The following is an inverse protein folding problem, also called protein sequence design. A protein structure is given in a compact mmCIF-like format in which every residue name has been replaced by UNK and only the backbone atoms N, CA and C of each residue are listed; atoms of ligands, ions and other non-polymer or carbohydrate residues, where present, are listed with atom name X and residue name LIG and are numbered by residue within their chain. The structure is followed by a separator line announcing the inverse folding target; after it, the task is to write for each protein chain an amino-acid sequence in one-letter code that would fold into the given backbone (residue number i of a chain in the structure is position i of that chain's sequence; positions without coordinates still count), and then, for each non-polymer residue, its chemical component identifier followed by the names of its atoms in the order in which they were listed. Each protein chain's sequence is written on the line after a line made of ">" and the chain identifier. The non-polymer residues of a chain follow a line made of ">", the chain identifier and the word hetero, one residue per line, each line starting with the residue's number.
data_IF_118746325382
#
_entry.id   IF_118746325382
#
_cell.length_a   1.000
_cell.length_b   1.000
_cell.length_c   1.000
_cell.angle_alpha   90.00
_cell.angle_beta   90.00
_cell.angle_gamma   90.00
#
_symmetry.space_group_name_H-M   'P 1'
#
loop_
_entity.id
_entity.type
_entity.pdbx_description
1 polymer ?
#
# COMPACT_ATOMS: atom_id res chain seq x y z
N UNK A 1 -19.95 -0.55 -6.26
CA UNK A 1 -19.61 -1.55 -7.11
C UNK A 1 -18.70 -3.24 -5.57
N UNK A 2 -19.71 -4.04 -6.20
CA UNK A 2 -19.53 -4.87 -5.26
C UNK A 2 -18.52 -6.39 -5.37
N UNK A 3 -17.22 -5.69 -5.11
CA UNK A 3 -16.03 -6.38 -5.04
C UNK A 3 -15.67 -6.72 -3.85
N UNK A 4 -14.23 -7.71 -3.70
CA UNK A 4 -14.01 -8.09 -2.33
C UNK A 4 -13.07 -6.62 -2.60
N UNK A 5 -13.70 -6.09 -1.15
CA UNK A 5 -12.34 -5.39 -0.37
C UNK A 5 -10.60 -5.56 -0.71
N UNK A 6 -10.60 -6.82 -0.29
CA UNK A 6 -8.94 -6.70 -0.42
C UNK A 6 -8.82 -7.29 -1.89
N UNK A 7 -9.27 -7.57 -2.62
CA UNK A 7 -8.93 -7.53 -4.08
C UNK A 7 -8.96 -6.08 -4.66
N UNK A 8 -9.59 -4.53 -4.39
CA UNK A 8 -9.71 -3.99 -4.68
C UNK A 8 -8.17 -3.34 -4.21
N UNK A 9 -8.43 -3.24 -2.67
CA UNK A 9 -6.92 -2.55 -2.31
C UNK A 9 -5.64 -3.78 -2.90
N UNK A 10 -5.81 -4.78 -3.13
CA UNK A 10 -4.68 -4.92 -4.32
C UNK A 10 -4.39 -4.41 -4.97
N UNK A 11 -5.36 -4.26 -6.25
CA UNK A 11 -5.11 -3.92 -7.46
C UNK A 11 -4.83 -2.08 -6.84
N UNK A 12 -5.23 -1.46 -6.06
CA UNK A 12 -4.27 -0.59 -5.48
C UNK A 12 -3.04 -0.04 -5.56
N UNK A 13 -2.62 -1.46 -4.55
CA UNK A 13 -1.13 -1.66 -4.50
C UNK A 13 -0.18 -1.78 -5.27
N UNK A 14 -0.84 -2.67 -6.11
CA UNK A 14 0.01 -2.51 -7.95
C UNK A 14 -0.15 -1.53 -8.52
N UNK A 15 -1.03 -0.73 -7.97
CA UNK A 15 -0.77 0.16 -9.25
C UNK A 15 0.40 1.63 -8.86
N UNK A 16 0.30 1.34 -7.27
CA UNK A 16 1.05 2.26 -6.60
C UNK A 16 2.41 2.25 -7.18
N UNK A 17 2.51 1.04 -6.75
CA UNK A 17 4.40 -0.02 -7.01
C UNK A 17 5.11 0.65 -8.35
N UNK A 18 3.52 -0.19 -9.43
CA UNK A 18 4.01 0.69 -10.69
C UNK A 18 4.17 1.89 -11.09
N UNK A 19 3.43 3.02 -10.49
CA UNK A 19 3.68 4.06 -10.54
C UNK A 19 4.58 4.59 -9.96
N UNK A 20 5.25 4.25 -8.75
CA UNK A 20 6.81 4.23 -8.14
C UNK A 20 7.48 3.88 -8.96
N UNK A 21 7.89 2.73 -9.73
CA UNK A 21 8.24 1.78 -10.30
C UNK A 21 8.87 2.97 -11.67
N UNK A 22 7.54 3.31 -12.03
CA UNK A 22 7.63 4.19 -13.47
C UNK A 22 8.23 5.73 -12.87
N UNK A 23 8.00 6.08 -12.13
CA UNK A 23 8.52 7.59 -11.73
C UNK A 23 10.15 7.19 -11.73
N UNK A 24 10.61 6.34 -11.00
CA UNK A 24 11.88 5.86 -10.94
C UNK A 24 12.89 6.07 -12.53
N UNK A 25 12.09 5.26 -13.33
CA UNK A 25 12.02 5.27 -15.03
C UNK A 25 12.32 6.51 -15.62
N UNK A 26 11.40 7.30 -14.56
CA UNK A 26 11.12 9.20 -15.44
C UNK A 26 12.90 9.69 -15.19
N UNK A 27 13.68 9.14 -14.61
CA UNK A 27 15.26 10.14 -14.32
C UNK A 27 14.41 11.30 -13.30
N UNK A 28 13.20 11.64 -12.64
CA UNK A 28 13.26 12.91 -11.82
C UNK A 28 12.58 13.63 -13.02
N UNK A 29 11.23 12.98 -13.84
CA UNK A 29 10.50 13.41 -14.74
C UNK A 29 11.18 13.66 -15.61
N UNK A 30 12.08 13.66 -16.24
CA UNK A 30 12.57 13.86 -17.42
C UNK A 30 12.46 13.34 -18.96
N UNK A 31 12.03 12.15 -17.97
CA UNK A 31 11.27 11.30 -19.62
C UNK A 31 9.72 11.36 -19.37
N UNK A 32 9.04 12.46 -20.28
CA UNK A 32 7.91 12.42 -20.12
C UNK A 32 6.66 11.64 -20.20
N UNK A 33 7.26 10.30 -20.82
CA UNK A 33 6.20 9.16 -20.90
C UNK A 33 5.82 8.23 -19.76
N UNK A 34 7.36 8.11 -18.55
CA UNK A 34 7.25 7.64 -17.76
C UNK A 34 6.33 8.54 -16.68
N UNK A 35 6.62 9.99 -16.81
CA UNK A 35 5.83 10.94 -15.89
C UNK A 35 4.13 10.71 -16.06
N UNK A 36 4.12 10.50 -17.27
CA UNK A 36 2.32 10.31 -17.84
C UNK A 36 2.08 9.16 -17.10
N UNK A 37 2.95 7.97 -17.09
CA UNK A 37 2.57 6.42 -16.67
C UNK A 37 2.53 7.08 -15.35
N UNK A 38 3.47 7.57 -14.30
CA UNK A 38 3.34 7.58 -12.97
C UNK A 38 1.87 8.41 -12.59
N UNK A 39 1.45 9.26 -13.25
CA UNK A 39 0.58 10.14 -13.05
C UNK A 39 -1.25 9.61 -12.95
N UNK A 40 -1.05 8.18 -14.15
CA UNK A 40 -1.96 7.47 -14.38
C UNK A 40 -2.13 6.22 -13.36
N UNK A 41 -0.77 6.10 -12.80
CA UNK A 41 -0.84 4.79 -11.74
C UNK A 41 -1.39 5.40 -10.60
N UNK A 42 -0.94 6.38 -10.23
CA UNK A 42 -1.27 6.87 -8.97
C UNK A 42 -2.77 7.59 -8.83
N UNK A 43 -3.23 7.84 -10.05
CA UNK A 43 -4.47 8.29 -9.69
C UNK A 43 -5.72 7.16 -9.86
N UNK A 44 -5.49 5.91 -10.38
CA UNK A 44 -5.84 4.79 -10.80
C UNK A 44 -6.07 4.01 -9.14
N UNK A 45 -4.63 4.29 -8.44
CA UNK A 45 -4.23 3.88 -7.26
C UNK A 45 -5.11 4.36 -5.99
N UNK A 46 -5.45 5.58 -5.89
CA UNK A 46 -6.23 6.48 -5.26
C UNK A 46 -7.53 6.46 -5.30
N UNK A 47 -8.15 6.02 -6.94
CA UNK A 47 -9.53 5.52 -6.94
C UNK A 47 -9.89 4.29 -6.18
N UNK A 48 -8.83 3.04 -6.67
CA UNK A 48 -9.04 2.43 -5.75
C UNK A 48 -9.20 1.92 -4.73
N UNK A 49 -8.44 2.70 -4.02
CA UNK A 49 -7.97 2.52 -2.46
C UNK A 49 -9.43 3.32 -2.11
N UNK A 50 -10.10 4.28 -2.62
CA UNK A 50 -10.96 5.40 -2.01
C UNK A 50 -12.34 4.13 -1.85
N UNK A 51 -12.36 3.13 -3.26
CA UNK A 51 -13.52 2.02 -3.45
C UNK A 51 -13.31 1.14 -1.96
N UNK A 52 -12.11 0.63 -1.56
CA UNK A 52 -11.72 -0.18 -0.88
C UNK A 52 -12.34 0.27 0.56
N UNK A 53 -12.20 1.81 0.87
CA UNK A 53 -12.36 2.32 1.99
C UNK A 53 -14.18 2.01 2.17
N UNK A 54 -14.96 1.64 1.37
CA UNK A 54 -16.13 1.64 1.47
C UNK A 54 -16.51 0.69 2.40
N UNK A 55 -15.50 -0.85 2.56
CA UNK A 55 -15.82 -1.56 3.39
C UNK A 55 -14.74 -2.13 4.39
N UNK A 56 -13.80 -1.53 4.43
CA UNK A 56 -12.38 -1.76 5.32
C UNK A 56 -12.64 -0.66 5.72
N UNK A 57 -11.91 -0.30 7.32
CA UNK A 57 -11.72 1.03 7.88
C UNK A 57 -10.30 2.11 7.37
N UNK A 58 -10.10 2.96 7.44
CA UNK A 58 -9.63 3.96 7.32
C UNK A 58 -8.01 3.36 7.39
N UNK A 59 -7.94 3.42 8.97
CA UNK A 59 -6.47 2.67 9.48
C UNK A 59 -6.14 1.36 8.95
N UNK A 60 -6.95 0.49 8.54
CA UNK A 60 -6.34 -1.01 7.98
C UNK A 60 -6.23 -0.62 6.45
N UNK A 61 -7.05 -0.02 5.63
CA UNK A 61 -6.54 -0.16 4.09
C UNK A 61 -5.49 0.94 4.10
N UNK A 62 -5.16 2.08 4.59
CA UNK A 62 -4.24 2.81 4.63
C UNK A 62 -2.97 1.93 4.65
N UNK A 63 -2.64 1.41 6.48
CA UNK A 63 -1.96 0.71 7.04
C UNK A 63 -1.25 -0.57 5.81
N UNK A 64 -2.51 -1.11 5.35
CA UNK A 64 -2.08 -2.30 4.42
C UNK A 64 -1.25 -1.85 2.78
N UNK A 65 -2.25 -0.53 2.54
CA UNK A 65 -1.64 -0.02 0.89
C UNK A 65 -0.40 0.63 1.44
N UNK A 66 0.15 1.49 2.26
CA UNK A 66 1.44 2.39 2.56
C UNK A 66 2.28 0.81 3.04
N UNK A 67 2.16 0.25 3.69
CA UNK A 67 2.99 -0.62 4.63
C UNK A 67 3.54 -2.06 3.36
N UNK A 68 2.71 -2.27 2.44
CA UNK A 68 2.48 -3.32 1.66
C UNK A 68 3.47 -3.14 0.02
N UNK A 69 3.18 -1.61 0.19
CA UNK A 69 3.15 -0.80 -1.44
C UNK A 69 4.79 -0.39 -0.90
N UNK A 70 5.11 0.00 0.65
CA UNK A 70 6.75 0.18 0.90
C UNK A 70 7.51 -0.61 0.86
N UNK A 71 6.79 -1.78 1.29
CA UNK A 71 7.30 -3.17 0.97
C UNK A 71 8.58 -3.84 -0.20
N UNK A 72 7.14 -3.54 -1.15
CA UNK A 72 7.32 -4.33 -2.15
C UNK A 72 8.08 -3.10 -3.14
N UNK A 73 8.26 -1.98 -2.96
CA UNK A 73 9.10 -1.12 -3.52
C UNK A 73 10.44 -1.24 -3.05
N UNK A 74 10.42 -1.37 -1.93
CA UNK A 74 12.04 -1.70 -1.63
C UNK A 74 12.63 -2.60 -1.97
N UNK A 75 11.65 -4.03 -2.33
CA UNK A 75 12.25 -5.06 -2.59
C UNK A 75 12.46 -5.16 -4.18
N UNK A 76 11.80 -4.31 -4.96
CA UNK A 76 11.75 -4.24 -6.37
C UNK A 76 13.47 -2.91 -6.15
N UNK A 77 13.41 -1.97 -5.80
CA UNK A 77 14.69 -1.07 -5.91
C UNK A 77 15.72 -1.94 -5.36
N UNK A 78 15.87 -2.76 -4.66
CA UNK A 78 16.86 -4.03 -4.22
C UNK A 78 17.11 -4.59 -5.31
N UNK A 79 16.47 -5.04 -5.64
CA UNK A 79 16.53 -6.11 -7.13
C UNK A 79 17.34 -5.67 -8.83
N UNK A 80 16.01 -4.80 -8.41
CA UNK A 80 16.37 -4.40 -10.41
C UNK A 80 17.36 -2.79 -10.39
N UNK A 81 17.34 -1.77 -9.33
CA UNK A 81 18.07 -1.03 -9.48
C UNK A 81 19.56 -0.96 -8.35
N UNK A 82 19.64 -1.55 -7.65
CA UNK A 82 20.91 -2.75 -6.93
C UNK A 82 20.69 -1.09 -5.53
N UNK A 83 19.55 -0.90 -5.13
CA UNK A 83 19.56 -0.41 -3.63
C UNK A 83 20.28 -0.75 -2.81
N UNK A 84 21.04 0.02 -1.74
CA UNK A 84 21.77 -0.78 -0.83
C UNK A 84 20.94 -1.51 0.44
N UNK A 85 21.16 -2.47 0.68
CA UNK A 85 19.94 -3.39 1.40
C UNK A 85 21.63 -3.26 2.86
N UNK A 86 21.06 -2.54 4.07
CA UNK A 86 21.72 -2.26 5.22
C UNK A 86 20.70 -2.68 6.26
N UNK A 87 21.38 -3.07 7.31
CA UNK A 87 20.37 -3.29 8.92
C UNK A 87 19.54 -2.33 8.79
N UNK A 88 19.76 -1.19 8.80
CA UNK A 88 18.99 -0.11 8.94
C UNK A 88 17.44 -0.53 7.88
N UNK A 89 17.64 -0.54 6.56
CA UNK A 89 16.65 -0.96 5.97
C UNK A 89 15.84 -1.99 6.46
N UNK A 90 16.86 -3.32 6.78
CA UNK A 90 16.02 -4.70 7.00
C UNK A 90 14.82 -4.41 8.46
N UNK A 91 15.49 -3.45 9.32
CA UNK A 91 14.44 -3.00 10.74
C UNK A 91 13.45 -2.41 10.33
N UNK A 92 13.53 -1.29 9.34
CA UNK A 92 12.99 -0.50 8.28
C UNK A 92 11.30 -1.61 8.22
N UNK A 93 11.83 -2.73 6.93
CA UNK A 93 10.86 -3.73 6.83
C UNK A 93 9.91 -4.17 7.56
N UNK A 94 10.79 -5.04 8.46
CA UNK A 94 10.32 -5.73 10.03
C UNK A 94 9.33 -4.61 10.38
N UNK A 95 9.79 -3.50 10.78
CA UNK A 95 9.09 -2.75 11.81
C UNK A 95 7.66 -2.46 10.47
N UNK A 96 7.51 -1.91 9.57
CA UNK A 96 6.62 -2.05 8.69
C UNK A 96 5.79 -3.25 8.86
N UNK A 97 6.31 -4.44 8.64
CA UNK A 97 5.72 -5.75 9.07
C UNK A 97 4.58 -6.12 10.22
N UNK A 98 5.91 -5.35 11.23
CA UNK A 98 5.08 -5.77 12.66
C UNK A 98 3.83 -4.18 12.75
N UNK A 99 4.17 -3.36 12.13
CA UNK A 99 3.11 -2.24 12.15
C UNK A 99 1.62 -2.57 11.65
N UNK A 100 1.57 -3.37 10.29
CA UNK A 100 0.83 -4.19 9.43
C UNK A 100 -0.33 -5.32 10.29
N UNK A 101 0.31 -5.85 11.16
CA UNK A 101 -0.05 -6.92 11.78
C UNK A 101 -0.75 -6.63 13.33
N UNK A 102 0.28 -5.66 13.37
CA UNK A 102 -0.25 -5.01 14.99
C UNK A 102 -1.79 -4.00 14.72
N UNK A 103 -2.09 -3.29 13.18
CA UNK A 103 -2.77 -2.54 12.86
C UNK A 103 -4.50 -3.57 12.58
N UNK A 104 -3.96 -5.00 12.14
CA UNK A 104 -4.76 -5.61 11.30
C UNK A 104 -5.47 -6.13 12.55
N UNK A 105 -4.36 -6.63 13.84
CA UNK A 105 -5.30 -7.37 15.54
C UNK A 105 -6.02 -5.93 15.80
N UNK A 106 -5.21 -4.79 15.37
CA UNK A 106 -6.38 -4.03 16.49
C UNK A 106 -7.15 -3.92 16.03
N UNK A 107 -7.61 -3.08 14.42
CA UNK A 107 -8.43 -2.88 14.20
C UNK A 107 -9.50 -4.05 14.25
N UNK A 108 -9.70 -5.47 13.89
CA UNK A 108 -10.47 -6.68 14.81
C UNK A 108 -10.88 -6.71 15.92
N UNK A 109 -9.81 -6.26 16.73
CA UNK A 109 -10.48 -6.18 18.26
C UNK A 109 -11.16 -5.04 18.29
N UNK A 110 -11.38 -3.74 17.46
CA UNK A 110 -12.08 -2.65 17.76
C UNK A 110 -13.72 -3.23 17.33
N UNK A 111 -13.57 -3.76 15.64
CA UNK A 111 -14.85 -4.08 15.24
C UNK A 111 -15.68 -5.26 16.35
N UNK A 112 -14.99 -6.26 17.04
CA UNK A 112 -15.32 -6.86 18.30
C UNK A 112 -16.02 -6.17 19.01
N UNK A 113 -15.18 -5.51 19.60
CA UNK A 113 -15.82 -4.71 20.64
C UNK A 113 -16.87 -3.81 20.23
N UNK A 114 -17.36 -3.01 19.08
CA UNK A 114 -18.37 -2.79 18.56
C UNK A 114 -19.35 -3.36 18.39
N UNK A 115 -19.45 -4.47 18.23
CA UNK A 115 -20.49 -5.53 17.36
C UNK A 115 -20.85 -5.93 18.95
N UNK A 116 -20.32 -6.55 20.41
CA UNK A 116 -20.11 -6.45 21.35
C UNK A 116 -21.35 -5.60 21.98
N UNK A 117 -21.08 -4.25 22.29
CA UNK A 117 -21.80 -3.09 22.40
C UNK A 117 -22.87 -2.80 21.86
N UNK A 118 -23.17 -3.83 20.79
CA UNK A 118 -24.17 -3.71 19.86
C UNK A 118 -25.36 -4.57 19.79
N UNK A 119 -24.87 -5.71 20.77
CA UNK A 119 -25.35 -6.94 20.90
C UNK A 119 -25.80 -6.66 22.66
N UNK A 120 -24.96 -5.86 23.59
CA UNK A 120 -25.63 -5.83 24.66
C UNK A 120 -26.62 -4.79 24.72
#
# INVERSE_FOLDING_TARGET
>A
MKGNPILILSVAIVSEVLGTTSMKLSEGFTQPVFGIVTAACYILSFVMLTFALKDLSLGMAYGIWGGVGTFLTTLIGIIFWNDPFSIVVGIGVIAVVAGIALLSKGTQEAEEAELACEQG
#
